data_IF_253728778271
#
_entry.id   IF_253728778271
#
_cell.length_a   1.000
_cell.length_b   1.000
_cell.length_c   1.000
_cell.angle_alpha   90.00
_cell.angle_beta   90.00
_cell.angle_gamma   90.00
#
_symmetry.space_group_name_H-M   'P 1'
#
loop_
_entity.id
_entity.type
_entity.pdbx_description
1 polymer ?
#
# COMPACT_ATOMS: atom_id res chain seq x y z
N UNK A 1 -0.47 -12.21 37.38
CA UNK A 1 -0.90 -11.95 36.41
C UNK A 1 0.59 -10.86 36.12
N UNK A 2 1.13 -11.22 35.01
CA UNK A 2 2.67 -10.87 33.96
C UNK A 2 1.82 -9.47 33.05
N UNK A 3 1.83 -8.61 33.82
CA UNK A 3 1.42 -7.16 32.89
C UNK A 3 2.74 -7.02 31.78
N UNK A 4 2.55 -8.21 31.09
CA UNK A 4 3.28 -7.12 29.91
C UNK A 4 2.87 -6.28 29.47
N UNK A 5 3.42 -4.75 29.42
CA UNK A 5 2.72 -3.62 28.91
C UNK A 5 3.04 -4.40 27.27
N UNK A 6 1.76 -4.05 26.05
CA UNK A 6 1.99 -4.43 24.93
C UNK A 6 2.62 -3.56 24.09
N UNK A 7 3.45 -4.43 23.77
CA UNK A 7 4.90 -3.42 22.60
C UNK A 7 4.98 -3.40 21.29
N UNK A 8 5.13 -2.87 20.22
CA UNK A 8 5.54 -3.34 19.05
C UNK A 8 6.29 -4.58 18.73
N UNK A 9 7.38 -4.70 19.37
CA UNK A 9 8.13 -6.02 19.26
C UNK A 9 7.42 -6.95 19.77
N UNK A 10 6.92 -6.74 21.19
CA UNK A 10 5.66 -8.05 21.72
C UNK A 10 5.07 -8.53 20.42
N UNK A 11 4.67 -7.51 19.55
CA UNK A 11 3.30 -8.07 18.40
C UNK A 11 3.98 -8.42 17.23
N UNK A 12 5.17 -8.60 17.19
CA UNK A 12 6.03 -9.02 15.75
C UNK A 12 6.74 -7.67 15.13
N UNK A 13 6.67 -6.95 15.45
CA UNK A 13 7.15 -5.59 15.38
C UNK A 13 8.35 -5.38 16.08
N UNK A 14 9.30 -5.26 15.78
CA UNK A 14 11.08 -5.01 15.85
C UNK A 14 11.33 -4.09 15.11
N UNK A 15 11.22 -2.66 15.47
CA UNK A 15 12.19 -2.05 14.63
C UNK A 15 13.69 -1.87 14.72
N UNK A 16 13.86 -2.73 15.85
CA UNK A 16 15.65 -2.23 16.31
C UNK A 16 16.25 -3.28 14.92
N UNK A 17 15.12 -3.96 14.47
CA UNK A 17 15.57 -5.34 13.38
C UNK A 17 15.68 -5.04 12.12
N UNK A 18 14.49 -4.22 11.90
CA UNK A 18 13.55 -3.81 10.72
C UNK A 18 14.35 -2.33 10.01
N UNK A 19 14.59 -1.49 11.31
CA UNK A 19 15.19 -0.20 10.68
C UNK A 19 16.63 -0.50 9.61
N UNK A 20 17.73 -0.96 10.65
CA UNK A 20 18.89 -1.46 9.76
C UNK A 20 18.88 -1.76 8.45
N UNK A 21 17.63 -2.85 8.03
CA UNK A 21 18.03 -3.46 6.84
C UNK A 21 16.93 -2.52 6.28
N UNK A 22 16.13 -1.46 6.36
CA UNK A 22 15.46 -0.55 5.52
C UNK A 22 16.13 0.55 5.07
N UNK A 23 17.96 0.87 6.26
CA UNK A 23 18.45 1.91 5.69
C UNK A 23 19.60 1.34 4.46
N UNK A 24 19.96 -0.23 5.09
CA UNK A 24 20.91 -0.82 3.62
C UNK A 24 19.94 -1.05 2.39
N UNK A 25 18.98 -1.07 2.40
CA UNK A 25 17.89 -1.25 1.18
C UNK A 25 17.63 0.12 0.38
N UNK A 26 17.98 1.24 1.50
CA UNK A 26 17.52 2.69 0.61
C UNK A 26 18.69 2.87 0.01
N UNK A 27 20.28 2.63 1.01
CA UNK A 27 21.68 2.80 0.39
C UNK A 27 21.87 2.16 -0.79
N UNK A 28 21.11 0.70 -0.83
CA UNK A 28 21.70 0.10 -2.22
C UNK A 28 20.86 0.38 -3.40
N UNK A 29 19.41 0.96 -2.88
CA UNK A 29 18.28 1.34 -3.91
C UNK A 29 19.30 2.71 -4.66
N UNK A 30 19.69 3.23 -3.84
CA UNK A 30 20.51 4.95 -4.10
C UNK A 30 21.59 4.57 -5.24
N UNK A 31 22.05 3.61 -4.91
CA UNK A 31 23.18 3.66 -5.74
C UNK A 31 22.76 2.66 -7.36
N UNK A 32 21.38 2.64 -7.36
CA UNK A 32 20.97 2.61 -8.80
C UNK A 32 20.12 3.51 -9.47
N UNK A 33 20.01 4.65 -8.55
CA UNK A 33 19.22 5.77 -9.11
C UNK A 33 19.74 6.03 -10.62
N UNK A 34 21.09 6.12 -10.70
CA UNK A 34 21.86 6.45 -12.14
C UNK A 34 21.20 5.66 -13.40
N UNK A 35 20.91 4.39 -13.41
CA UNK A 35 20.42 4.37 -14.01
C UNK A 35 18.91 4.67 -15.12
N UNK A 36 18.44 5.22 -14.35
CA UNK A 36 16.95 6.14 -14.68
C UNK A 36 17.82 6.96 -15.76
N UNK A 37 19.01 7.57 -15.70
CA UNK A 37 19.41 8.33 -17.03
C UNK A 37 19.47 7.43 -18.33
N UNK A 38 19.51 6.25 -18.43
CA UNK A 38 19.27 5.34 -19.98
C UNK A 38 17.94 5.50 -20.05
N UNK A 39 16.98 6.09 -19.02
CA UNK A 39 15.33 5.82 -19.98
C UNK A 39 15.27 7.90 -19.97
N UNK A 40 15.70 8.28 -20.18
CA UNK A 40 15.88 9.97 -19.88
C UNK A 40 15.30 10.32 -18.65
N UNK A 41 14.99 9.61 -17.80
CA UNK A 41 14.56 10.22 -16.07
C UNK A 41 15.56 10.25 -15.33
N UNK A 42 15.64 11.21 -14.06
CA UNK A 42 16.27 11.41 -13.30
C UNK A 42 15.22 11.65 -11.65
N UNK A 43 15.94 10.79 -10.55
CA UNK A 43 15.73 10.82 -9.12
C UNK A 43 15.69 11.86 -8.70
N UNK A 44 14.04 12.12 -8.10
CA UNK A 44 14.15 13.52 -7.03
C UNK A 44 14.36 13.07 -5.73
N UNK A 45 15.84 13.21 -5.54
CA UNK A 45 16.24 12.38 -4.38
C UNK A 45 15.32 13.03 -3.20
N UNK A 46 15.23 14.10 -3.34
CA UNK A 46 14.20 14.50 -1.82
C UNK A 46 12.85 13.86 -1.74
N UNK A 47 12.54 12.78 -2.35
CA UNK A 47 11.35 11.77 -2.19
C UNK A 47 11.71 10.83 -1.36
N UNK A 48 13.51 10.63 -1.62
CA UNK A 48 13.64 9.01 -0.66
C UNK A 48 13.19 9.74 0.66
N UNK A 49 12.72 8.35 1.10
CA UNK A 49 11.96 8.71 2.88
C UNK A 49 11.04 9.31 2.87
N UNK A 50 10.09 9.76 1.58
CA UNK A 50 8.94 10.05 1.61
C UNK A 50 7.94 9.03 1.65
N UNK A 51 6.54 9.04 1.67
CA UNK A 51 5.38 8.00 0.95
C UNK A 51 5.71 7.94 -0.24
N UNK A 52 5.87 8.59 -1.36
CA UNK A 52 6.40 8.12 -2.35
C UNK A 52 7.45 7.82 -3.63
N UNK A 53 7.82 7.73 -3.96
CA UNK A 53 9.19 7.54 -5.00
C UNK A 53 8.79 9.27 -6.15
N UNK A 54 9.36 9.60 -6.14
CA UNK A 54 9.21 11.12 -7.08
C UNK A 54 10.63 10.76 -7.97
N UNK A 55 10.51 11.12 -9.46
CA UNK A 55 11.26 11.18 -10.40
C UNK A 55 10.64 12.01 -11.57
N UNK A 56 11.49 12.91 -12.00
CA UNK A 56 11.51 13.65 -13.40
C UNK A 56 11.48 12.93 -14.68
N UNK A 57 11.01 13.03 -15.40
CA UNK A 57 10.58 12.59 -16.94
C UNK A 57 10.19 13.52 -18.17
N UNK A 58 11.27 14.02 -18.54
CA UNK A 58 10.73 14.94 -20.30
C UNK A 58 10.07 16.03 -19.54
N UNK A 59 8.81 16.15 -19.65
CA UNK A 59 8.51 17.84 -18.81
C UNK A 59 7.63 17.66 -17.50
N UNK A 60 7.72 16.47 -16.97
CA UNK A 60 6.65 15.45 -15.78
C UNK A 60 7.50 15.10 -15.06
N UNK A 61 6.99 15.33 -13.25
CA UNK A 61 7.14 14.62 -12.35
C UNK A 61 6.34 12.84 -12.57
N UNK A 62 6.77 12.31 -12.48
CA UNK A 62 5.99 10.83 -12.14
C UNK A 62 6.41 10.35 -10.37
N UNK A 63 5.70 9.76 -10.00
CA UNK A 63 4.99 9.27 -9.06
C UNK A 63 5.03 7.62 -8.70
N UNK A 64 5.19 6.86 -7.95
CA UNK A 64 5.36 5.03 -7.73
C UNK A 64 5.25 5.47 -5.75
N UNK A 65 3.78 4.71 -5.63
CA UNK A 65 3.77 3.86 -4.55
C UNK A 65 2.91 2.63 -4.09
N UNK A 66 3.91 1.89 -3.03
CA UNK A 66 3.29 0.84 -3.06
C UNK A 66 2.55 0.61 -1.42
N UNK A 67 1.79 0.17 -1.24
CA UNK A 67 0.90 0.44 -0.01
C UNK A 67 0.41 -1.26 0.39
N UNK A 68 0.52 -1.81 1.49
CA UNK A 68 -0.08 -3.14 1.76
C UNK A 68 -1.32 -2.41 3.00
N UNK A 69 -2.67 -3.45 3.14
CA UNK A 69 -3.74 -2.93 3.53
C UNK A 69 -3.24 -3.13 5.55
N UNK A 70 -2.52 -4.11 5.41
CA UNK A 70 -2.32 -4.74 6.97
C UNK A 70 -3.06 -5.44 7.39
N UNK A 71 -3.72 -4.94 8.71
CA UNK A 71 -4.55 -6.12 9.42
C UNK A 71 -5.99 -5.88 9.42
N UNK A 72 -6.51 -4.29 8.09
CA UNK A 72 -7.84 -4.28 8.46
C UNK A 72 -9.00 -5.16 7.72
N UNK A 73 -8.62 -5.92 7.29
CA UNK A 73 -9.39 -6.94 6.73
C UNK A 73 -9.47 -8.40 7.55
N UNK A 74 -8.91 -8.23 8.95
CA UNK A 74 -8.97 -9.07 9.49
C UNK A 74 -10.52 -8.69 10.72
N UNK A 75 -9.92 -7.48 10.94
CA UNK A 75 -11.47 -6.95 11.35
C UNK A 75 -12.82 -7.41 10.62
N UNK A 76 -12.76 -7.13 9.13
CA UNK A 76 -13.82 -7.47 8.43
C UNK A 76 -14.54 -8.55 8.26
N UNK A 77 -13.64 -9.38 8.10
CA UNK A 77 -14.58 -11.07 8.88
C UNK A 77 -14.55 -11.36 10.20
N UNK A 78 -14.15 -10.56 11.23
CA UNK A 78 -14.14 -10.84 12.60
C UNK A 78 -15.80 -10.23 12.52
N UNK A 79 -16.03 -9.07 11.85
CA UNK A 79 -17.32 -8.47 12.09
C UNK A 79 -18.44 -9.36 10.84
N UNK A 80 -17.92 -10.05 10.08
CA UNK A 80 -19.08 -10.68 9.48
C UNK A 80 -20.03 -11.26 10.01
N UNK A 81 -19.36 -12.70 10.62
CA UNK A 81 -20.68 -12.89 11.62
C UNK A 81 -21.79 -12.47 12.73
N UNK A 82 -21.57 -11.21 13.08
CA UNK A 82 -22.51 -10.44 13.80
C UNK A 82 -23.02 -9.65 12.42
N UNK A 83 -22.36 -8.94 12.15
CA UNK A 83 -23.45 -7.45 11.04
C UNK A 83 -24.18 -8.46 9.19
N UNK A 84 -23.64 -9.74 9.01
CA UNK A 84 -23.88 -10.44 7.85
C UNK A 84 -23.18 -10.41 6.59
N UNK A 85 -22.17 -8.91 6.92
CA UNK A 85 -22.17 -7.95 5.64
C UNK A 85 -20.42 -8.48 6.00
N UNK A 86 -20.06 -8.74 4.59
CA UNK A 86 -18.36 -9.03 4.09
C UNK A 86 -17.37 -7.57 4.62
N UNK A 87 -17.83 -6.89 4.38
CA UNK A 87 -17.47 -5.20 4.59
C UNK A 87 -15.97 -5.12 3.83
N UNK A 88 -15.70 -6.16 2.76
CA UNK A 88 -14.76 -5.83 1.25
C UNK A 88 -15.04 -4.78 0.17
N UNK A 89 -16.48 -4.50 0.10
CA UNK A 89 -16.07 -3.28 -0.36
C UNK A 89 -15.57 -1.75 0.41
N UNK A 90 -15.77 -1.89 1.66
CA UNK A 90 -14.97 -0.77 2.46
C UNK A 90 -13.73 -0.64 2.36
N UNK A 91 -13.33 -1.77 3.02
CA UNK A 91 -12.04 -2.77 3.07
C UNK A 91 -10.87 -1.79 1.43
N UNK A 92 -11.56 -1.95 0.29
CA UNK A 92 -11.11 -1.89 -1.03
C UNK A 92 -11.07 -0.09 -1.00
N UNK A 93 -12.02 0.57 -0.72
CA UNK A 93 -12.11 2.12 -0.71
C UNK A 93 -11.29 2.78 0.14
N UNK A 94 -10.45 1.82 1.33
CA UNK A 94 -9.79 2.06 2.74
C UNK A 94 -8.30 1.93 1.95
N UNK A 95 -8.56 0.89 0.96
CA UNK A 95 -7.20 0.83 0.74
C UNK A 95 -6.61 1.66 -0.25
N UNK A 96 -7.44 1.77 -1.00
CA UNK A 96 -7.49 3.01 -2.33
C UNK A 96 -6.87 4.20 -1.85
N UNK A 97 -7.61 4.66 -0.76
CA UNK A 97 -7.37 5.90 -0.08
C UNK A 97 -5.79 5.90 0.81
N UNK A 98 -5.65 4.54 1.36
CA UNK A 98 -4.28 4.59 1.77
C UNK A 98 -3.18 5.23 0.38
N UNK A 99 -3.64 4.62 -0.51
CA UNK A 99 -2.76 4.90 -2.08
C UNK A 99 -2.31 6.47 -2.25
N UNK A 100 -4.02 6.98 -2.10
CA UNK A 100 -4.08 8.28 -2.77
C UNK A 100 -3.45 9.28 -1.32
N UNK A 101 -3.54 8.95 -0.35
CA UNK A 101 -3.05 9.87 0.64
C UNK A 101 -1.55 9.81 0.44
N UNK A 102 -0.80 8.83 0.21
CA UNK A 102 0.92 8.52 -0.12
C UNK A 102 1.17 9.41 -1.18
N UNK A 103 0.65 9.87 -2.40
CA UNK A 103 0.29 10.24 -3.49
C UNK A 103 0.80 11.43 -2.85
N UNK A 104 -0.45 12.34 -2.45
CA UNK A 104 -0.68 13.61 -2.76
C UNK A 104 -0.05 13.97 -1.63
N UNK A 105 0.72 13.58 -0.80
CA UNK A 105 1.71 14.22 0.11
C UNK A 105 3.09 14.47 -0.67
N UNK A 106 3.08 14.17 -1.75
CA UNK A 106 4.23 14.79 -2.86
C UNK A 106 3.70 15.45 -3.98
N UNK A 107 2.58 15.81 -4.19
CA UNK A 107 1.37 16.32 -4.81
C UNK A 107 1.20 15.56 -6.18
N UNK A 108 1.22 14.33 -6.32
CA UNK A 108 0.89 13.48 -7.05
C UNK A 108 -0.57 13.12 -7.10
N UNK A 109 -0.92 13.32 -8.38
CA UNK A 109 -2.27 12.85 -8.74
C UNK A 109 -2.31 11.33 -9.43
N UNK A 110 -3.12 10.31 -8.45
CA UNK A 110 -3.61 8.86 -8.83
C UNK A 110 -3.94 8.85 -10.35
N UNK A 111 -3.46 8.09 -10.97
CA UNK A 111 -3.96 7.99 -12.35
C UNK A 111 -3.87 6.49 -12.38
N UNK A 112 -2.82 5.36 -12.05
CA UNK A 112 -3.05 3.96 -12.33
C UNK A 112 -3.42 3.42 -10.92
N UNK A 113 -4.24 2.97 -10.69
CA UNK A 113 -4.14 1.71 -9.08
C UNK A 113 -3.98 0.24 -9.58
N UNK A 114 -2.80 -0.63 -9.04
CA UNK A 114 -2.68 -1.65 -9.06
C UNK A 114 -3.47 -2.70 -8.06
N UNK A 115 -4.23 -3.69 -8.06
CA UNK A 115 -4.80 -4.08 -6.98
C UNK A 115 -3.44 -5.63 -6.74
N UNK A 116 -3.07 -5.99 -5.81
CA UNK A 116 -2.00 -7.14 -5.41
C UNK A 116 -3.01 -7.72 -4.48
N UNK A 117 -3.43 -9.35 -4.53
CA UNK A 117 -3.76 -9.47 -3.53
C UNK A 117 -2.73 -11.46 -2.99
N UNK A 118 -2.57 -11.16 -1.80
CA UNK A 118 -1.72 -12.04 -1.29
C UNK A 118 -2.72 -12.68 -0.48
N UNK A 119 -3.23 -13.99 -0.78
CA UNK A 119 -3.79 -14.57 0.36
C UNK A 119 -3.78 -16.12 0.82
N UNK A 120 -3.76 -16.32 1.86
CA UNK A 120 -3.01 -17.61 2.30
C UNK A 120 -3.53 -19.06 1.22
N UNK A 121 -4.08 -19.01 0.93
CA UNK A 121 -4.68 -20.55 -0.24
C UNK A 121 -5.77 -19.94 -0.93
N UNK A 122 -5.72 -20.76 -2.40
CA UNK A 122 -6.77 -20.38 -2.45
C UNK A 122 -8.17 -20.41 -2.91
N UNK A 123 -8.60 -21.00 -1.37
CA UNK A 123 -9.91 -20.93 -0.67
C UNK A 123 -10.85 -20.17 -0.45
N UNK A 124 -9.35 -18.38 -0.34
CA UNK A 124 -9.72 -17.66 0.05
C UNK A 124 -10.82 -16.96 -1.10
N UNK A 125 -10.58 -17.15 -2.41
CA UNK A 125 -11.31 -16.66 -3.80
C UNK A 125 -12.37 -17.73 -3.80
N UNK A 126 -12.65 -18.68 -3.07
CA UNK A 126 -14.18 -19.57 -2.92
C UNK A 126 -15.16 -18.36 -3.17
N UNK A 127 -14.92 -17.62 -1.97
CA UNK A 127 -15.91 -16.95 -1.06
C UNK A 127 -16.61 -15.89 -2.35
N UNK A 128 -17.09 -16.31 -3.27
CA UNK A 128 -17.30 -14.86 -3.72
C UNK A 128 -18.14 -13.88 -3.81
N UNK A 129 -18.72 -13.76 -2.83
CA UNK A 129 -19.66 -12.45 -2.28
C UNK A 129 -18.53 -11.68 -2.00
N UNK A 130 -17.45 -12.09 -0.80
CA UNK A 130 -16.57 -11.53 -0.21
C UNK A 130 -15.10 -10.79 -1.43
N UNK A 131 -15.06 -11.63 -2.09
CA UNK A 131 -14.23 -11.20 -3.67
C UNK A 131 -15.26 -10.68 -4.81
N UNK A 132 -16.39 -10.71 -5.04
CA UNK A 132 -16.95 -9.38 -5.47
C UNK A 132 -17.16 -8.33 -4.92
N UNK A 133 -17.47 -8.22 -3.49
CA UNK A 133 -17.59 -6.61 -2.90
C UNK A 133 -16.26 -5.94 -3.13
N UNK A 134 -15.25 -6.84 -2.76
CA UNK A 134 -13.64 -6.41 -3.10
C UNK A 134 -13.38 -5.98 -4.17
N UNK A 135 -14.23 -6.59 -5.93
CA UNK A 135 -13.99 -5.78 -6.81
C UNK A 135 -14.35 -4.76 -7.12
N UNK A 136 -15.78 -4.82 -6.89
CA UNK A 136 -16.53 -3.42 -6.87
C UNK A 136 -16.59 -2.39 -5.96
N UNK A 137 -16.04 -3.01 -4.36
CA UNK A 137 -14.81 -1.34 -3.74
C UNK A 137 -13.55 -1.00 -4.49
N UNK A 138 -13.15 -1.90 -5.03
CA UNK A 138 -11.78 -0.91 -6.08
C UNK A 138 -12.49 -0.67 -7.20
N UNK A 139 -13.55 -0.54 -8.05
CA UNK A 139 -13.96 -0.08 -8.93
C UNK A 139 -14.31 1.12 -8.60
N UNK A 140 -15.56 1.03 -7.61
CA UNK A 140 -16.02 2.58 -7.28
C UNK A 140 -14.94 3.19 -6.73
N UNK A 141 -13.95 2.79 -5.99
CA UNK A 141 -12.83 3.67 -5.39
C UNK A 141 -12.24 4.48 -6.37
N UNK A 142 -12.10 3.74 -7.19
CA UNK A 142 -10.95 3.94 -8.66
C UNK A 142 -11.78 5.36 -9.39
N UNK A 143 -13.34 5.20 -9.69
CA UNK A 143 -13.68 5.93 -10.04
C UNK A 143 -14.28 7.22 -9.32
N UNK A 144 -14.48 7.16 -8.34
CA UNK A 144 -14.14 8.39 -7.86
C UNK A 144 -13.19 9.36 -7.41
N UNK A 145 -12.11 8.77 -7.58
CA UNK A 145 -10.86 9.43 -7.97
C UNK A 145 -10.25 9.53 -9.29
N UNK A 146 -10.96 9.51 -10.25
CA UNK A 146 -10.76 9.33 -11.80
C UNK A 146 -9.50 9.05 -12.08
N UNK A 147 -9.24 8.01 -10.93
CA UNK A 147 -8.18 6.78 -11.85
C UNK A 147 -8.53 5.32 -12.15
N UNK A 148 -7.94 4.43 -13.12
CA UNK A 148 -8.21 3.25 -13.28
C UNK A 148 -7.33 2.24 -12.75
#
# INVERSE_FOLDING_TARGET
MNDQVASYASSGVDYGSLDPVKVAAQRAALATAPSLGQHGAQEITASRGESAYVWEESDAYRSLVIEGLGTKNLIADMMRPVTGKTHYDTIAQDTVAMIVNDLVVVGALPMVVNAYFAVGDGAWMNDRERANDLVRGWAAACEAIGAT
#
